data_IF_623405869086
#
_entry.id   IF_623405869086
#
_cell.length_a   1.000
_cell.length_b   1.000
_cell.length_c   1.000
_cell.angle_alpha   90.00
_cell.angle_beta   90.00
_cell.angle_gamma   90.00
#
_symmetry.space_group_name_H-M   'P 1'
#
loop_
_entity.id
_entity.type
_entity.pdbx_description
1 polymer ?
#
# COMPACT_ATOMS: atom_id res chain seq x y z
N UNK A 1 -7.42 21.96 22.49
CA UNK A 1 -8.64 21.34 22.04
C UNK A 1 -9.48 22.58 21.03
N UNK A 2 -9.32 22.51 20.09
CA UNK A 2 -10.06 23.65 18.94
C UNK A 2 -12.03 23.82 19.29
N UNK A 3 -12.28 24.72 19.57
CA UNK A 3 -13.28 24.97 19.99
C UNK A 3 -14.97 25.55 18.19
N UNK A 4 -14.86 23.97 18.20
CA UNK A 4 -15.62 24.05 16.81
C UNK A 4 -16.88 24.40 17.07
N UNK A 5 -17.33 25.55 16.34
CA UNK A 5 -18.77 26.04 16.24
C UNK A 5 -20.10 25.35 16.16
N UNK A 6 -21.13 24.98 17.23
CA UNK A 6 -22.32 23.98 17.07
C UNK A 6 -22.79 24.57 15.68
N UNK A 7 -23.19 25.67 15.32
CA UNK A 7 -24.02 25.95 14.09
C UNK A 7 -23.16 25.12 12.55
N UNK A 8 -21.67 25.23 12.83
CA UNK A 8 -21.11 24.70 11.47
C UNK A 8 -20.65 23.68 11.78
N UNK A 9 -21.07 22.96 13.29
CA UNK A 9 -20.84 21.37 13.41
C UNK A 9 -22.64 20.86 12.88
N UNK A 10 -22.87 21.98 13.11
CA UNK A 10 -24.42 20.84 12.58
C UNK A 10 -24.68 21.27 11.00
N UNK A 11 -24.28 22.02 10.54
CA UNK A 11 -24.15 22.09 8.96
C UNK A 11 -23.31 21.65 8.66
N UNK A 12 -22.52 20.57 8.75
CA UNK A 12 -21.54 19.94 7.54
C UNK A 12 -22.06 18.47 8.34
N UNK A 13 -23.11 18.08 9.17
CA UNK A 13 -22.99 17.13 9.76
C UNK A 13 -24.55 16.67 8.89
N UNK A 14 -25.42 17.92 8.93
CA UNK A 14 -26.50 17.80 8.07
C UNK A 14 -26.14 17.51 6.79
N UNK A 15 -25.24 17.92 5.79
CA UNK A 15 -24.60 17.90 4.34
C UNK A 15 -24.57 16.49 4.39
N UNK A 16 -23.75 15.65 5.27
CA UNK A 16 -23.09 14.21 4.90
C UNK A 16 -24.27 13.45 5.33
N UNK A 17 -25.39 14.03 6.15
CA UNK A 17 -26.54 12.45 5.62
C UNK A 17 -27.35 12.93 4.76
N UNK A 18 -27.09 14.24 4.06
CA UNK A 18 -28.48 14.47 3.21
C UNK A 18 -27.52 13.53 2.36
N UNK A 19 -25.99 13.71 1.52
CA UNK A 19 -25.68 12.81 0.74
C UNK A 19 -26.22 11.23 0.96
N UNK A 20 -25.93 10.71 2.38
CA UNK A 20 -25.93 9.79 2.33
C UNK A 20 -27.36 9.31 1.65
N UNK A 21 -28.60 9.98 2.32
CA UNK A 21 -29.56 9.49 1.90
C UNK A 21 -29.99 9.98 0.58
N UNK A 22 -29.78 10.87 -0.73
CA UNK A 22 -29.70 11.38 -2.03
C UNK A 22 -28.86 11.11 -3.10
N UNK A 23 -27.71 11.15 -2.25
CA UNK A 23 -26.52 11.43 -3.19
C UNK A 23 -25.59 9.73 -3.68
N UNK A 24 -25.28 8.89 -2.24
CA UNK A 24 -24.10 8.12 -2.10
C UNK A 24 -24.81 7.72 -1.01
N UNK A 25 -25.56 6.49 -1.20
CA UNK A 25 -25.77 5.19 -0.21
C UNK A 25 -25.18 4.98 0.26
N UNK A 26 -23.92 4.29 -0.34
CA UNK A 26 -22.50 3.46 0.75
C UNK A 26 -21.54 4.62 1.14
N UNK A 27 -22.02 5.81 1.11
CA UNK A 27 -21.06 7.37 1.65
C UNK A 27 -21.17 6.55 3.18
N UNK A 28 -19.69 6.59 4.24
CA UNK A 28 -19.84 6.63 5.50
C UNK A 28 -19.07 7.59 6.36
N UNK A 29 -19.73 8.08 7.26
CA UNK A 29 -19.53 9.08 8.34
C UNK A 29 -19.47 8.67 9.58
N UNK A 30 -18.68 9.08 10.26
CA UNK A 30 -18.74 8.58 12.30
C UNK A 30 -18.18 9.96 12.55
N UNK A 31 -18.82 10.36 14.09
CA UNK A 31 -18.61 11.27 14.48
C UNK A 31 -18.60 11.71 16.15
N UNK A 32 -17.98 12.40 16.85
CA UNK A 32 -18.62 12.48 17.98
C UNK A 32 -18.35 14.01 18.28
N UNK A 33 -19.32 14.41 19.52
CA UNK A 33 -19.82 15.72 19.97
C UNK A 33 -19.73 15.65 21.59
N UNK A 34 -19.48 16.82 21.66
CA UNK A 34 -19.74 17.09 22.94
C UNK A 34 -20.79 17.30 23.73
N UNK A 35 -21.02 17.74 24.99
CA UNK A 35 -22.62 18.04 25.84
C UNK A 35 -22.99 19.49 24.77
N UNK A 36 -22.25 20.18 24.17
CA UNK A 36 -23.11 21.60 23.47
C UNK A 36 -22.93 21.36 22.68
N UNK A 37 -22.73 20.31 21.68
CA UNK A 37 -23.10 20.00 20.39
C UNK A 37 -21.76 20.44 19.52
N UNK A 38 -20.84 20.73 20.01
CA UNK A 38 -19.65 20.36 19.65
C UNK A 38 -18.87 19.57 19.01
N UNK A 39 -18.42 19.70 17.48
CA UNK A 39 -17.57 18.42 17.02
C UNK A 39 -16.11 18.18 17.80
N UNK A 40 -16.09 16.86 18.23
CA UNK A 40 -14.67 16.55 18.54
C UNK A 40 -14.17 15.93 17.89
N UNK A 41 -14.66 14.70 17.05
CA UNK A 41 -14.23 14.17 16.10
C UNK A 41 -14.69 13.52 14.36
N UNK A 42 -14.72 13.79 13.68
CA UNK A 42 -15.48 13.69 12.68
C UNK A 42 -14.56 12.85 11.99
N UNK A 43 -15.01 11.31 10.84
CA UNK A 43 -14.34 10.94 9.72
C UNK A 43 -15.91 10.72 8.96
N UNK A 44 -14.75 10.74 7.58
CA UNK A 44 -15.77 10.39 6.49
C UNK A 44 -15.46 9.88 5.10
N UNK A 45 -15.57 9.20 4.35
CA UNK A 45 -15.46 8.52 2.63
C UNK A 45 -16.73 8.18 1.96
N UNK A 46 -16.23 8.40 0.73
CA UNK A 46 -17.54 8.32 -0.02
C UNK A 46 -17.15 6.76 -0.27
N UNK A 47 -18.51 6.32 -1.45
CA UNK A 47 -18.46 4.98 -1.46
C UNK A 47 -17.01 4.59 -2.56
N UNK A 48 -16.78 5.01 -3.80
CA UNK A 48 -15.72 4.90 -4.41
C UNK A 48 -14.43 4.35 -3.60
N UNK A 49 -13.86 5.37 -2.16
CA UNK A 49 -13.15 5.29 -1.75
C UNK A 49 -12.66 4.06 -1.08
N UNK A 50 -14.24 3.47 -0.53
CA UNK A 50 -14.18 2.24 0.53
C UNK A 50 -14.03 0.78 -0.13
N UNK A 51 -14.43 1.03 -1.68
CA UNK A 51 -14.39 -0.15 -2.58
C UNK A 51 -12.98 0.03 -3.01
N UNK A 52 -12.29 1.07 -3.14
CA UNK A 52 -10.85 1.28 -3.35
C UNK A 52 -9.98 -0.18 -3.37
N UNK A 53 -9.19 -0.42 -4.55
CA UNK A 53 -8.26 -1.50 -4.17
C UNK A 53 -6.88 -0.66 -3.42
N UNK A 54 -7.17 0.48 -3.27
CA UNK A 54 -5.36 1.23 -2.85
C UNK A 54 -5.38 1.31 -1.27
N UNK A 55 -6.24 0.36 -0.77
CA UNK A 55 -6.23 0.21 1.15
C UNK A 55 -4.96 -0.51 1.93
N UNK A 56 -4.14 -1.10 0.63
CA UNK A 56 -3.25 -1.84 1.03
C UNK A 56 -1.83 -1.16 1.79
N UNK A 57 -0.92 -0.08 1.07
CA UNK A 57 -1.00 0.57 1.74
C UNK A 57 -1.35 2.46 1.92
N UNK A 58 -1.00 2.96 3.13
CA UNK A 58 -1.88 4.05 3.54
C UNK A 58 -0.90 5.18 4.33
N UNK A 59 -0.90 5.94 3.77
CA UNK A 59 -0.29 7.56 4.18
C UNK A 59 -0.94 8.10 4.80
N UNK A 60 -1.22 8.40 6.26
CA UNK A 60 -1.94 9.67 7.04
C UNK A 60 -1.12 10.83 7.65
N UNK A 61 -1.59 11.78 6.77
CA UNK A 61 -1.43 13.06 7.14
C UNK A 61 -1.99 14.23 8.14
N UNK A 62 -1.78 14.57 9.21
CA UNK A 62 -2.55 15.37 9.70
C UNK A 62 -1.92 16.84 9.48
N UNK A 63 -2.55 17.30 9.02
CA UNK A 63 -2.45 19.38 8.12
C UNK A 63 -3.45 20.03 9.60
N UNK A 64 -2.60 20.82 9.86
CA UNK A 64 -3.27 22.15 10.61
C UNK A 64 -3.55 23.23 9.65
N UNK A 65 -4.25 24.53 10.69
CA UNK A 65 -4.30 25.59 9.87
C UNK A 65 -4.84 25.46 8.43
N UNK A 66 -6.16 24.65 8.66
CA UNK A 66 -7.14 24.33 7.63
C UNK A 66 -8.56 24.65 7.59
N UNK A 67 -8.46 24.95 8.79
CA UNK A 67 -9.94 25.60 8.89
C UNK A 67 -9.66 26.82 10.38
N UNK A 68 -11.02 27.89 10.64
CA UNK A 68 -11.14 28.26 11.24
C UNK A 68 -11.05 28.32 12.78
N UNK A 69 -11.31 26.71 13.35
CA UNK A 69 -10.69 26.77 14.43
C UNK A 69 -9.39 25.96 15.10
N UNK A 70 -8.77 26.00 13.82
CA UNK A 70 -7.64 24.96 13.89
C UNK A 70 -7.56 24.02 14.55
N UNK A 71 -9.03 23.38 14.43
CA UNK A 71 -8.76 21.74 14.30
C UNK A 71 -8.21 21.12 13.18
N UNK A 72 -7.33 19.99 13.93
CA UNK A 72 -6.65 19.12 12.78
C UNK A 72 -7.22 18.58 11.48
N UNK A 73 -7.03 18.60 10.41
CA UNK A 73 -7.59 17.79 9.19
C UNK A 73 -6.29 16.82 9.28
N UNK A 74 -7.06 15.54 8.99
CA UNK A 74 -6.20 14.44 8.63
C UNK A 74 -7.07 13.76 7.64
N UNK A 75 -5.96 13.31 6.55
CA UNK A 75 -5.95 12.91 5.21
C UNK A 75 -5.59 11.12 5.22
N UNK A 76 -6.64 10.38 4.90
CA UNK A 76 -6.22 8.89 4.26
C UNK A 76 -5.88 8.30 3.26
N UNK A 77 -4.57 8.62 2.65
CA UNK A 77 -4.17 8.32 1.66
C UNK A 77 -4.03 7.14 0.91
N UNK A 78 -4.29 6.35 -0.22
CA UNK A 78 -3.62 5.13 -0.94
C UNK A 78 -2.84 5.68 -2.07
N UNK A 79 -2.56 4.54 -2.60
CA UNK A 79 -1.70 4.72 -3.95
C UNK A 79 -2.44 3.93 -4.63
N UNK A 80 -2.85 4.03 -6.14
CA UNK A 80 -3.36 3.41 -7.31
C UNK A 80 -2.44 2.41 -8.03
N UNK A 81 -2.76 2.21 -9.34
CA UNK A 81 -1.80 1.21 -10.22
C UNK A 81 -0.95 2.05 -11.22
N UNK A 82 -1.30 3.34 -10.89
CA UNK A 82 -0.31 4.14 -11.72
C UNK A 82 0.74 4.64 -10.72
N UNK A 83 0.23 4.56 -9.57
CA UNK A 83 1.30 5.27 -8.69
C UNK A 83 1.07 6.47 -8.51
N UNK A 84 -0.32 7.35 -8.23
CA UNK A 84 -0.42 7.78 -8.30
C UNK A 84 -1.67 8.17 -6.95
N UNK A 85 -1.34 9.26 -6.00
CA UNK A 85 -2.44 9.27 -4.93
C UNK A 85 -3.98 9.00 -4.68
N UNK A 86 -4.24 8.43 -3.99
CA UNK A 86 -6.00 8.30 -4.11
C UNK A 86 -6.51 8.43 -2.95
N UNK A 87 -7.43 9.74 -2.44
CA UNK A 87 -8.26 10.02 -1.34
C UNK A 87 -9.05 8.89 -0.54
N UNK A 88 -8.69 8.09 0.38
CA UNK A 88 -9.67 6.94 0.79
C UNK A 88 -10.35 7.58 1.94
N UNK A 89 -10.13 8.35 2.27
CA UNK A 89 -11.07 9.28 3.03
C UNK A 89 -10.27 10.27 4.11
N UNK A 90 -11.73 11.27 5.26
CA UNK A 90 -10.49 12.46 5.66
C UNK A 90 -11.33 12.14 6.78
N UNK A 91 -10.73 13.08 7.78
CA UNK A 91 -10.87 13.24 9.53
C UNK A 91 -10.79 14.95 9.75
N UNK A 92 -11.61 15.13 10.90
CA UNK A 92 -11.14 15.97 11.72
C UNK A 92 -11.38 15.94 12.66
N UNK A 93 -10.14 16.38 13.80
CA UNK A 93 -9.75 16.42 15.38
C UNK A 93 -10.11 17.61 16.35
N UNK A 94 -10.72 17.56 17.16
CA UNK A 94 -10.89 19.00 17.58
C UNK A 94 -9.76 18.86 18.73
N UNK A 95 -9.11 17.41 19.32
CA UNK A 95 -7.21 17.92 19.49
C UNK A 95 -6.74 17.10 18.92
N UNK A 96 -5.12 16.89 19.23
CA UNK A 96 -4.41 15.37 18.16
C UNK A 96 -3.96 14.39 19.94
N UNK A 97 -5.27 14.31 20.66
CA UNK A 97 -4.75 13.40 21.48
C UNK A 97 -4.76 11.63 21.25
N UNK A 98 -3.93 10.75 22.17
CA UNK A 98 -4.07 9.31 21.41
C UNK A 98 -5.60 9.06 21.19
N UNK A 99 -6.11 8.99 22.11
CA UNK A 99 -7.55 8.55 22.26
C UNK A 99 -8.79 9.45 20.93
N UNK A 100 -8.18 10.58 20.46
CA UNK A 100 -9.05 11.00 19.21
C UNK A 100 -8.65 10.00 17.83
N UNK A 101 -7.20 10.10 18.11
CA UNK A 101 -6.31 9.30 16.91
C UNK A 101 -7.04 8.01 16.84
N UNK A 102 -7.21 7.12 18.10
CA UNK A 102 -7.82 5.79 18.29
C UNK A 102 -9.54 5.85 17.34
N UNK A 103 -10.31 6.70 17.93
CA UNK A 103 -11.55 6.85 17.49
C UNK A 103 -11.98 7.09 16.01
N UNK A 104 -10.59 8.02 15.22
CA UNK A 104 -10.25 8.10 14.12
C UNK A 104 -9.89 6.78 13.44
N UNK A 105 -8.94 6.09 13.73
CA UNK A 105 -8.01 4.44 12.92
C UNK A 105 -9.47 3.92 13.13
N UNK A 106 -10.24 3.93 14.32
CA UNK A 106 -11.48 2.59 14.57
C UNK A 106 -12.73 3.44 13.43
N UNK A 107 -12.99 4.31 13.40
CA UNK A 107 -14.02 5.21 11.92
C UNK A 107 -13.59 4.19 10.70
N UNK A 108 -12.35 4.80 9.99
CA UNK A 108 -11.39 4.13 8.95
C UNK A 108 -11.42 2.85 9.18
N UNK A 109 -11.14 1.53 9.64
CA UNK A 109 -11.34 0.53 9.91
C UNK A 109 -12.68 0.13 9.43
N UNK A 110 -14.07 0.57 10.38
CA UNK A 110 -14.98 0.33 9.76
C UNK A 110 -15.45 0.84 8.52
N UNK A 111 -14.99 1.70 8.06
CA UNK A 111 -15.81 2.14 6.39
C UNK A 111 -14.90 1.46 5.49
N UNK A 112 -13.63 0.79 5.90
CA UNK A 112 -12.59 -0.32 5.21
C UNK A 112 -13.00 -1.93 4.94
N UNK A 113 -14.23 -2.06 5.65
CA UNK A 113 -14.46 -3.14 5.49
C UNK A 113 -13.92 -3.99 6.78
N UNK A 114 -13.70 -3.64 7.74
CA UNK A 114 -11.98 -4.06 8.52
C UNK A 114 -11.17 -4.83 8.29
N UNK A 115 -10.92 -4.27 6.67
CA UNK A 115 -9.80 -5.16 6.22
C UNK A 115 -8.35 -4.34 6.59
N UNK A 116 -7.39 -4.35 7.43
CA UNK A 116 -6.04 -4.14 7.71
C UNK A 116 -5.31 -3.67 6.30
N UNK A 117 -5.07 -2.01 6.77
CA UNK A 117 -3.91 -1.70 5.80
C UNK A 117 -2.34 -3.44 6.02
N UNK A 118 -1.75 -3.31 4.80
CA UNK A 118 -0.33 -4.10 5.07
C UNK A 118 0.70 -3.28 5.81
N UNK A 119 0.16 -1.33 5.61
CA UNK A 119 1.63 -0.86 6.05
C UNK A 119 0.89 0.56 5.61
N UNK A 120 1.09 1.31 6.83
CA UNK A 120 1.24 2.62 7.47
C UNK A 120 2.01 3.81 7.19
N UNK A 121 2.09 4.80 6.71
CA UNK A 121 2.79 5.77 6.69
C UNK A 121 1.98 7.17 7.18
N UNK A 122 3.06 7.54 8.17
CA UNK A 122 2.71 8.66 8.94
C UNK A 122 3.88 10.18 9.61
N UNK A 123 2.91 10.80 9.72
CA UNK A 123 4.11 12.26 10.53
C UNK A 123 5.07 12.03 11.41
N UNK A 124 4.48 11.19 12.05
CA UNK A 124 5.32 10.00 13.07
C UNK A 124 5.00 11.19 14.48
N UNK A 125 3.84 12.01 14.37
CA UNK A 125 3.46 12.52 15.55
C UNK A 125 3.13 11.38 16.77
N UNK A 126 3.43 11.50 18.15
CA UNK A 126 3.48 10.90 19.02
C UNK A 126 2.10 9.85 19.37
N UNK A 127 0.85 10.81 19.56
CA UNK A 127 -0.11 10.52 19.50
C UNK A 127 -0.54 9.89 18.47
N UNK A 128 -0.35 10.01 16.88
CA UNK A 128 -0.51 8.88 15.92
C UNK A 128 0.40 7.33 16.37
N UNK A 129 1.10 7.78 16.41
CA UNK A 129 2.20 6.58 16.38
C UNK A 129 1.26 5.36 17.54
N UNK A 130 1.54 6.47 18.97
CA UNK A 130 0.18 5.72 19.94
C UNK A 130 -1.29 4.68 19.43
N UNK A 131 -2.07 5.68 18.56
CA UNK A 131 -3.12 5.00 17.98
C UNK A 131 -2.82 4.22 17.24
N UNK A 132 -1.90 4.28 16.25
CA UNK A 132 -1.23 3.28 15.23
C UNK A 132 -1.18 1.90 15.79
N UNK A 133 -0.29 2.07 17.18
CA UNK A 133 0.12 0.41 17.72
C UNK A 133 -1.32 0.16 18.33
N UNK A 134 -2.47 0.85 18.94
CA UNK A 134 -2.97 0.60 19.32
C UNK A 134 -4.51 -0.16 18.46
N UNK A 135 -4.77 0.56 17.42
CA UNK A 135 -5.66 -0.32 16.61
C UNK A 135 -5.17 -1.08 15.04
N UNK A 136 -3.83 -0.84 14.86
CA UNK A 136 -3.10 -1.65 13.81
C UNK A 136 -1.61 -2.05 14.03
N UNK A 137 -1.94 -2.90 15.37
CA UNK A 137 -0.58 -3.49 15.66
C UNK A 137 0.16 -4.31 15.18
N UNK A 138 -0.46 -5.10 14.01
CA UNK A 138 0.05 -6.52 12.99
C UNK A 138 0.36 -5.44 11.49
N UNK A 139 0.32 -4.02 11.18
CA UNK A 139 0.14 -3.32 10.48
C UNK A 139 1.60 -2.96 10.42
N UNK A 140 2.74 -3.12 9.10
CA UNK A 140 3.76 -2.46 9.31
C UNK A 140 3.99 -0.70 9.45
N UNK A 141 4.73 0.02 10.12
CA UNK A 141 4.53 1.12 10.06
C UNK A 141 5.60 2.24 9.79
N UNK A 142 5.89 2.95 9.36
CA UNK A 142 6.90 4.27 9.16
C UNK A 142 6.45 5.46 9.31
N UNK A 143 7.74 6.32 10.08
CA UNK A 143 7.44 7.74 9.89
C UNK A 143 7.95 8.35 7.88
N UNK A 144 7.09 9.33 7.38
CA UNK A 144 7.58 9.64 6.15
C UNK A 144 8.64 10.52 6.16
N UNK A 145 9.26 9.97 4.82
CA UNK A 145 10.58 10.67 4.74
C UNK A 145 10.52 11.90 4.72
N UNK A 146 9.92 12.21 4.00
CA UNK A 146 9.54 14.05 3.91
C UNK A 146 9.40 14.63 5.18
N UNK A 147 8.70 14.28 6.19
CA UNK A 147 8.74 14.79 7.59
C UNK A 147 9.96 14.37 8.25
N UNK A 148 11.06 13.18 7.89
CA UNK A 148 11.99 13.31 8.25
C UNK A 148 12.87 14.39 7.84
N UNK A 149 12.73 14.45 6.90
CA UNK A 149 13.44 15.65 6.11
C UNK A 149 13.50 16.90 6.43
N UNK A 150 12.16 17.39 6.79
CA UNK A 150 11.78 18.49 7.33
C UNK A 150 12.59 18.59 8.73
N UNK A 151 12.27 17.13 9.46
CA UNK A 151 13.06 17.19 10.69
C UNK A 151 14.66 17.51 10.99
N UNK A 152 15.45 16.91 9.75
CA UNK A 152 16.70 17.21 9.46
C UNK A 152 16.95 18.22 9.21
N UNK A 153 16.63 19.15 8.32
CA UNK A 153 16.62 20.60 7.57
C UNK A 153 16.46 21.53 9.34
N UNK A 154 15.22 21.27 9.94
CA UNK A 154 15.53 22.03 11.06
C UNK A 154 16.07 21.97 12.59
N UNK A 155 16.10 20.88 12.80
CA UNK A 155 17.24 19.88 13.80
C UNK A 155 18.93 19.57 13.71
N UNK A 156 19.26 19.23 12.83
CA UNK A 156 20.74 19.22 12.02
C UNK A 156 21.32 20.15 11.64
N UNK A 157 22.22 20.91 12.43
CA UNK A 157 23.17 21.65 11.42
C UNK A 157 24.05 20.93 10.78
N UNK A 158 24.53 21.83 9.69
CA UNK A 158 25.24 21.17 8.53
C UNK A 158 25.37 20.41 7.70
N UNK A 159 25.76 20.33 7.03
CA UNK A 159 25.45 18.72 5.31
C UNK A 159 26.50 17.68 6.30
N UNK A 160 27.29 17.40 6.77
CA UNK A 160 27.76 16.55 7.74
C UNK A 160 26.90 15.99 8.49
N UNK A 161 26.17 16.47 9.48
CA UNK A 161 25.18 15.84 10.33
C UNK A 161 23.90 15.02 9.37
N UNK A 162 23.59 15.98 8.68
CA UNK A 162 22.34 15.66 7.84
C UNK A 162 22.42 14.41 6.68
N UNK A 163 23.85 14.34 6.02
CA UNK A 163 24.03 12.99 5.62
C UNK A 163 24.69 12.35 6.12
N UNK A 164 24.81 12.01 7.29
CA UNK A 164 24.81 11.08 8.54
C UNK A 164 23.37 10.39 8.99
N UNK A 165 22.99 11.24 9.03
CA UNK A 165 21.56 10.92 9.37
C UNK A 165 20.97 10.25 7.71
N UNK A 166 20.82 10.71 6.59
CA UNK A 166 20.23 10.41 5.68
C UNK A 166 20.82 8.99 5.16
N UNK A 167 21.94 8.68 5.58
CA UNK A 167 22.47 7.46 5.21
C UNK A 167 21.72 6.81 6.67
N UNK A 168 21.52 6.68 7.52
CA UNK A 168 20.55 5.61 8.38
C UNK A 168 18.67 5.54 7.79
N UNK A 169 18.77 6.88 7.26
CA UNK A 169 17.66 6.73 6.41
C UNK A 169 17.11 5.53 5.23
N UNK A 170 18.38 5.88 4.31
CA UNK A 170 18.36 5.50 3.23
C UNK A 170 19.43 4.32 2.38
N UNK A 171 20.78 4.09 3.20
CA UNK A 171 21.40 3.30 2.56
C UNK A 171 20.92 1.57 2.98
N UNK A 172 20.67 1.12 2.00
CA UNK A 172 20.51 -0.02 2.35
C UNK A 172 21.64 -1.47 2.44
N UNK A 173 21.33 -2.61 3.09
CA UNK A 173 22.20 -3.51 3.64
C UNK A 173 22.76 -2.85 5.11
N UNK A 174 22.44 -1.57 5.57
CA UNK A 174 22.98 -1.60 7.12
C UNK A 174 22.12 -2.70 8.10
N UNK A 175 22.58 -3.10 8.51
CA UNK A 175 22.29 -4.31 9.70
C UNK A 175 21.69 -3.59 10.76
N UNK A 176 20.96 -3.84 12.45
CA UNK A 176 20.74 -3.33 13.13
C UNK A 176 21.89 -3.11 14.44
N UNK A 177 22.92 -3.68 13.76
CA UNK A 177 24.14 -3.78 14.36
C UNK A 177 25.19 -2.70 14.28
N UNK A 178 24.82 -2.59 12.56
CA UNK A 178 25.87 -1.58 12.06
C UNK A 178 24.97 -0.22 12.56
N UNK A 179 23.86 0.12 12.54
CA UNK A 179 23.13 0.85 12.89
C UNK A 179 23.22 1.47 13.99
N UNK A 180 23.13 0.53 15.16
CA UNK A 180 23.52 1.45 16.62
C UNK A 180 25.42 1.82 16.90
N UNK A 181 26.13 1.25 15.91
CA UNK A 181 27.50 1.56 15.95
C UNK A 181 27.60 3.00 14.77
N UNK A 182 26.89 3.50 13.92
CA UNK A 182 26.61 4.67 12.97
C UNK A 182 26.07 5.36 13.75
N UNK A 183 25.32 5.35 13.79
CA UNK A 183 23.82 6.31 15.43
C UNK A 183 24.73 6.85 16.10
N UNK A 184 25.58 5.85 17.30
CA UNK A 184 26.45 6.68 18.13
C UNK A 184 27.62 7.26 17.94
N UNK A 185 28.38 6.86 16.83
CA UNK A 185 28.90 7.87 15.84
C UNK A 185 28.50 9.21 15.59
N UNK A 186 27.25 9.21 15.07
CA UNK A 186 26.14 10.12 14.37
C UNK A 186 26.52 11.66 15.85
N UNK A 187 25.41 10.52 16.64
CA UNK A 187 25.32 11.47 18.30
C UNK A 187 26.77 12.28 18.73
N UNK A 188 27.50 11.10 18.53
CA UNK A 188 28.90 11.69 19.40
C UNK A 188 29.76 12.59 18.84
N UNK A 189 29.53 12.94 17.20
CA UNK A 189 30.10 14.40 17.07
C UNK A 189 29.33 15.06 16.37
N UNK A 190 27.95 15.41 16.49
CA UNK A 190 26.61 16.19 15.88
C UNK A 190 26.08 16.59 16.90
N UNK A 191 25.99 16.23 18.04
CA UNK A 191 25.13 16.22 18.93
C UNK A 191 25.09 17.59 19.99
N UNK A 192 24.23 18.44 20.24
CA UNK A 192 24.36 19.71 20.50
C UNK A 192 23.00 20.10 21.61
N UNK A 193 23.10 20.87 22.33
CA UNK A 193 21.99 21.13 23.56
C UNK A 193 20.84 21.19 22.97
N UNK A 194 20.75 22.02 21.61
CA UNK A 194 19.53 22.65 20.74
C UNK A 194 19.03 21.05 20.16
N UNK A 195 20.00 19.94 19.52
CA UNK A 195 19.13 18.72 19.04
C UNK A 195 19.23 17.51 19.73
N UNK A 196 19.32 17.50 20.74
CA UNK A 196 19.53 16.66 21.61
C UNK A 196 17.79 16.42 21.71
N UNK A 197 17.46 16.34 22.74
CA UNK A 197 15.88 15.90 22.52
C UNK A 197 15.01 15.31 21.13
N UNK A 198 15.40 16.06 20.08
CA UNK A 198 15.08 15.84 18.61
C UNK A 198 15.51 14.03 18.48
N UNK A 199 16.99 14.13 18.58
CA UNK A 199 17.92 12.98 18.38
C UNK A 199 17.53 11.58 19.16
N UNK A 200 17.06 11.96 20.77
CA UNK A 200 16.34 11.23 21.91
C UNK A 200 15.39 10.78 20.97
N UNK A 201 14.17 11.43 20.82
CA UNK A 201 12.92 11.03 19.94
C UNK A 201 13.44 10.37 18.91
N UNK A 202 14.02 10.79 17.82
CA UNK A 202 14.39 9.70 16.78
C UNK A 202 14.84 8.34 17.00
N UNK A 203 15.99 8.53 18.18
CA UNK A 203 16.52 6.61 18.29
C UNK A 203 15.21 6.26 19.24
N UNK A 204 14.51 6.51 19.70
CA UNK A 204 13.30 6.20 20.32
C UNK A 204 12.14 5.64 19.40
N UNK A 205 12.22 6.03 18.26
CA UNK A 205 11.71 5.93 16.90
C UNK A 205 12.00 5.18 16.07
N UNK A 206 13.53 4.69 16.04
CA UNK A 206 14.36 4.13 15.22
C UNK A 206 13.87 2.59 14.04
N UNK A 207 12.92 2.31 15.30
CA UNK A 207 12.20 0.75 14.54
C UNK A 207 10.92 1.31 13.14
N UNK A 208 10.66 3.00 13.00
CA UNK A 208 9.85 3.41 12.19
C UNK A 208 10.56 4.40 11.09
N UNK A 209 11.93 4.32 11.49
CA UNK A 209 12.32 5.04 10.29
C UNK A 209 13.76 4.66 9.27
N UNK A 210 14.23 4.04 10.59
CA UNK A 210 15.94 3.74 9.82
C UNK A 210 15.95 2.30 8.88
N UNK A 211 16.65 2.64 7.84
CA UNK A 211 16.61 1.15 6.78
C UNK A 211 16.84 -0.10 7.44
N UNK A 212 17.87 0.00 8.37
CA UNK A 212 17.97 -1.24 8.79
C UNK A 212 16.69 -2.22 9.39
N UNK A 213 15.54 -1.24 9.91
CA UNK A 213 14.79 -2.02 11.06
C UNK A 213 13.44 -2.18 9.66
N UNK A 214 13.21 -1.20 8.50
CA UNK A 214 12.10 -0.84 7.74
C UNK A 214 12.26 -1.44 6.55
N UNK A 215 13.07 -2.20 5.91
CA UNK A 215 14.07 -2.44 4.81
C UNK A 215 12.80 -3.72 4.03
N UNK A 216 12.73 -4.70 4.84
CA UNK A 216 11.91 -5.96 4.33
C UNK A 216 10.33 -5.81 4.79
N UNK A 217 9.77 -4.84 5.14
CA UNK A 217 8.20 -4.27 5.19
C UNK A 217 8.07 -3.86 3.12
N UNK A 218 6.69 -3.93 3.55
CA UNK A 218 6.08 -3.62 2.16
C UNK A 218 5.64 -2.24 2.20
N UNK A 219 5.98 -1.83 1.24
CA UNK A 219 5.61 -0.23 1.37
C UNK A 219 5.81 0.40 -0.36
N UNK A 220 5.55 -0.71 -1.27
CA UNK A 220 5.43 0.12 -2.44
C UNK A 220 6.66 0.82 -2.87
N UNK A 221 7.41 0.73 -2.71
CA UNK A 221 8.56 1.59 -3.19
C UNK A 221 8.37 2.62 -2.75
N UNK A 222 7.89 3.31 -1.77
CA UNK A 222 7.49 4.67 -1.35
C UNK A 222 8.54 5.03 -0.27
N UNK A 223 9.41 4.07 -0.05
CA UNK A 223 10.48 3.73 0.69
C UNK A 223 11.85 4.53 0.33
N UNK A 224 12.13 4.36 -0.47
CA UNK A 224 13.12 5.12 -1.35
C UNK A 224 13.12 6.00 -2.20
N UNK A 225 13.68 7.35 -1.27
CA UNK A 225 13.29 8.16 -1.98
C UNK A 225 14.85 8.99 -2.31
N UNK A 226 15.54 8.30 -2.99
CA UNK A 226 17.39 8.90 -3.46
C UNK A 226 17.14 9.88 -4.67
N UNK A 227 15.91 9.44 -5.67
CA UNK A 227 15.17 9.99 -6.87
C UNK A 227 14.28 10.91 -6.76
N UNK A 228 14.48 11.87 -8.05
CA UNK A 228 13.76 13.31 -7.49
C UNK A 228 12.56 13.13 -8.16
N UNK A 229 11.57 11.93 -8.04
CA UNK A 229 10.39 11.39 -9.19
C UNK A 229 9.50 11.27 -8.68
N UNK A 230 8.87 10.32 -7.45
CA UNK A 230 7.96 9.75 -6.69
C UNK A 230 7.56 11.35 -5.69
N UNK A 231 6.95 11.98 -6.30
CA UNK A 231 5.96 12.89 -5.29
C UNK A 231 5.91 12.31 -4.23
N UNK A 232 6.42 12.04 -2.88
CA UNK A 232 6.05 12.16 -1.91
C UNK A 232 4.72 12.11 -1.26
N UNK A 233 3.29 10.77 -1.23
CA UNK A 233 2.25 11.46 -1.13
C UNK A 233 1.88 12.25 0.20
N UNK A 234 2.53 12.06 1.19
CA UNK A 234 3.22 13.17 2.24
C UNK A 234 2.96 14.22 2.23
N UNK A 235 2.68 15.31 1.28
CA UNK A 235 2.34 16.44 0.72
C UNK A 235 1.37 16.90 0.70
N UNK A 236 0.46 17.68 1.92
CA UNK A 236 -0.53 18.82 2.41
C UNK A 236 -0.06 19.64 0.92
N UNK A 237 0.93 20.02 0.93
CA UNK A 237 1.16 21.33 0.02
C UNK A 237 0.55 20.39 -2.09
N UNK A 238 0.53 19.66 -2.65
CA UNK A 238 0.28 19.13 -3.67
C UNK A 238 -0.21 18.81 -4.39
N UNK A 239 -1.75 18.16 -3.13
CA UNK A 239 -2.58 16.95 -3.83
C UNK A 239 -3.97 17.56 -3.25
N UNK A 240 -4.19 18.62 -2.41
CA UNK A 240 -5.32 19.47 -1.86
C UNK A 240 -4.64 20.73 -2.21
N UNK A 241 -5.35 21.58 -3.40
CA UNK A 241 -5.20 23.02 -3.20
C UNK A 241 -5.74 23.87 -2.01
N UNK A 242 -4.48 24.71 -1.78
CA UNK A 242 -4.64 25.60 -0.84
C UNK A 242 -6.09 25.51 0.27
N UNK A 243 -5.74 24.86 0.94
CA UNK A 243 -6.54 24.74 2.89
C UNK A 243 -6.15 26.56 2.76
N UNK A 244 -7.17 26.79 3.41
CA UNK A 244 -7.58 28.46 4.25
C UNK A 244 -7.94 28.59 5.65
N UNK A 245 -7.22 29.02 6.80
CA UNK A 245 -7.62 29.09 8.17
C UNK A 245 -8.85 29.52 8.36
N UNK A 246 -9.28 30.37 6.82
CA UNK A 246 -11.07 30.84 6.86
C UNK A 246 -11.98 29.79 6.68
N UNK A 247 -11.51 28.62 6.44
CA UNK A 247 -13.01 27.58 5.69
C UNK A 247 -13.18 27.30 6.85
N UNK A 248 -15.03 27.08 6.65
CA UNK A 248 -15.98 25.96 7.73
C UNK A 248 -15.55 24.83 7.18
N UNK A 249 -16.11 23.57 8.38
CA UNK A 249 -15.83 22.43 8.09
C UNK A 249 -16.61 21.80 7.04
N UNK A 250 -17.94 22.86 6.42
CA UNK A 250 -18.39 22.63 5.19
C UNK A 250 -17.92 22.17 3.62
N UNK A 251 -16.95 23.77 3.67
CA UNK A 251 -15.75 23.84 2.92
C UNK A 251 -15.07 23.27 2.87
N UNK A 252 -14.02 22.82 4.47
CA UNK A 252 -13.35 22.12 3.99
C UNK A 252 -13.57 20.32 3.66
N UNK A 253 -15.23 19.88 3.96
CA UNK A 253 -15.26 19.01 3.26
C UNK A 253 -15.38 19.08 1.82
N UNK A 254 -16.38 19.43 1.53
CA UNK A 254 -16.55 19.80 0.06
C UNK A 254 -14.80 20.20 -0.86
N UNK A 255 -13.81 21.06 -0.41
CA UNK A 255 -12.86 20.95 -0.84
C UNK A 255 -12.28 19.10 -1.04
N UNK A 256 -12.16 18.72 0.13
CA UNK A 256 -11.76 17.23 0.31
C UNK A 256 -12.28 16.22 -0.44
N UNK A 257 -13.50 16.44 -1.20
CA UNK A 257 -13.96 15.83 -2.22
C UNK A 257 -13.90 16.30 -3.05
N UNK A 258 -13.97 17.78 -3.90
CA UNK A 258 -13.60 18.09 -5.01
C UNK A 258 -11.94 17.33 -5.35
N UNK A 259 -10.88 17.50 -4.44
CA UNK A 259 -9.49 17.07 -4.64
C UNK A 259 -9.79 15.29 -4.49
N UNK A 260 -10.52 14.61 -3.82
CA UNK A 260 -10.73 13.35 -4.26
C UNK A 260 -11.25 12.55 -5.58
N UNK A 261 -12.35 13.41 -6.47
CA UNK A 261 -12.81 13.57 -7.52
C UNK A 261 -11.71 13.69 -8.57
N UNK A 262 -10.93 14.61 -8.44
CA UNK A 262 -9.84 15.06 -9.49
C UNK A 262 -9.04 13.85 -9.82
N UNK A 263 -8.65 13.79 -8.39
CA UNK A 263 -7.10 12.43 -7.97
C UNK A 263 -8.16 10.89 -9.13
N UNK A 264 -9.41 10.73 -9.07
CA UNK A 264 -10.13 9.88 -9.27
C UNK A 264 -10.31 10.30 -11.30
N UNK A 265 -10.31 11.68 -11.08
CA UNK A 265 -10.32 11.92 -12.76
C UNK A 265 -9.11 11.86 -13.53
N UNK A 266 -7.79 12.04 -13.23
CA UNK A 266 -6.87 11.82 -13.20
C UNK A 266 -5.87 10.63 -13.42
N UNK A 267 -6.05 9.81 -12.53
CA UNK A 267 -6.87 8.15 -12.43
C UNK A 267 -7.33 7.63 -14.02
N UNK A 268 -8.47 7.58 -14.65
CA UNK A 268 -9.31 7.70 -15.77
C UNK A 268 -8.12 7.97 -16.83
N UNK A 269 -7.65 9.31 -17.31
CA UNK A 269 -6.90 10.01 -17.86
C UNK A 269 -5.79 8.80 -18.27
N UNK A 270 -5.13 8.51 -16.77
CA UNK A 270 -4.04 7.68 -17.26
C UNK A 270 -4.50 6.14 -17.29
N UNK A 271 -5.80 5.62 -17.11
CA UNK A 271 -5.85 4.52 -17.66
C UNK A 271 -6.12 4.29 -19.17
N UNK A 272 -6.43 5.52 -19.88
CA UNK A 272 -7.16 5.76 -21.31
C UNK A 272 -5.05 5.70 -22.29
N UNK A 273 -4.84 6.58 -21.79
CA UNK A 273 -3.64 6.89 -21.71
C UNK A 273 -2.57 5.66 -21.93
N UNK A 274 -2.73 4.81 -21.20
CA UNK A 274 -1.82 3.57 -21.13
C UNK A 274 -2.49 2.13 -22.41
N UNK A 275 -4.24 2.64 -22.48
CA UNK A 275 -4.63 1.72 -23.06
C UNK A 275 -4.10 1.81 -24.71
N UNK A 276 -3.93 3.56 -25.06
CA UNK A 276 -2.99 3.62 -26.04
C UNK A 276 -1.94 3.87 -26.49
N UNK A 277 -0.68 3.64 -25.13
CA UNK A 277 0.40 3.91 -25.27
C UNK A 277 1.01 2.44 -26.26
N UNK A 278 2.07 2.87 -27.06
CA UNK A 278 2.54 1.75 -27.40
C UNK A 278 4.14 2.40 -27.26
N UNK A 279 4.75 0.84 -26.62
CA UNK A 279 6.05 0.84 -26.23
C UNK A 279 7.59 0.62 -27.36
N UNK A 280 8.37 1.48 -27.77
CA UNK A 280 9.04 1.10 -28.50
C UNK A 280 10.12 -0.04 -27.35
N UNK A 281 10.03 -1.02 -28.04
CA UNK A 281 11.19 -2.09 -27.32
C UNK A 281 12.98 -1.33 -27.31
N UNK A 282 13.29 -1.24 -26.37
CA UNK A 282 15.02 -0.41 -26.11
C UNK A 282 15.92 -1.76 -25.52
N UNK A 283 15.52 -2.60 -24.98
CA UNK A 283 16.04 -3.12 -24.70
C UNK A 283 17.04 -4.59 -25.28
N UNK A 284 18.05 -5.19 -25.51
CA UNK A 284 18.31 -6.74 -26.06
C UNK A 284 17.41 -8.18 -25.61
N UNK A 285 16.32 -7.89 -24.19
CA UNK A 285 15.69 -8.81 -23.98
C UNK A 285 13.91 -8.47 -24.07
N UNK A 286 14.19 -8.22 -25.77
CA UNK A 286 12.89 -7.50 -26.04
C UNK A 286 11.85 -8.74 -25.45
N UNK A 287 11.51 -9.95 -25.38
CA UNK A 287 10.63 -10.88 -24.99
C UNK A 287 9.95 -10.85 -23.40
N UNK A 288 10.96 -10.22 -22.66
CA UNK A 288 10.77 -9.67 -21.20
C UNK A 288 9.65 -8.29 -21.57
N UNK A 289 10.63 -7.41 -21.46
CA UNK A 289 10.44 -6.03 -21.93
C UNK A 289 8.78 -5.78 -22.51
N UNK A 290 8.72 -6.48 -23.92
CA UNK A 290 7.05 -7.01 -24.25
C UNK A 290 6.38 -6.94 -23.19
N UNK A 291 6.30 -8.11 -22.96
CA UNK A 291 5.99 -8.85 -21.73
C UNK A 291 5.11 -7.79 -20.19
N UNK A 292 6.20 -7.10 -19.93
CA UNK A 292 6.25 -5.84 -18.88
C UNK A 292 5.37 -4.98 -19.27
N UNK A 293 5.80 -4.33 -20.79
CA UNK A 293 5.07 -3.34 -21.32
C UNK A 293 3.82 -3.39 -21.45
N UNK A 294 2.74 -4.50 -22.13
CA UNK A 294 1.68 -5.21 -21.56
C UNK A 294 0.94 -5.19 -20.24
N UNK A 295 1.65 -5.82 -19.50
CA UNK A 295 1.28 -6.12 -18.12
C UNK A 295 0.82 -4.60 -17.30
N UNK A 296 2.23 -3.95 -17.52
CA UNK A 296 1.84 -3.18 -16.36
C UNK A 296 2.05 -1.57 -16.63
N UNK A 297 1.33 -1.13 -15.89
CA UNK A 297 0.54 0.74 -15.96
C UNK A 297 2.03 1.44 -16.69
N UNK A 298 2.28 2.29 -17.54
CA UNK A 298 3.25 2.91 -17.72
C UNK A 298 4.16 3.41 -16.39
N UNK A 299 3.88 3.57 -15.78
CA UNK A 299 4.49 4.11 -14.23
C UNK A 299 5.39 2.86 -13.81
N UNK A 300 4.53 1.74 -13.93
CA UNK A 300 5.49 0.63 -13.23
C UNK A 300 6.38 -0.09 -14.41
N UNK A 301 6.05 0.56 -15.44
CA UNK A 301 6.26 -0.40 -16.40
C UNK A 301 8.12 0.22 -16.63
N UNK A 302 7.78 1.96 -15.89
CA UNK A 302 9.29 2.67 -16.57
C UNK A 302 10.54 1.48 -15.18
N UNK A 303 10.18 1.50 -14.10
CA UNK A 303 10.31 0.96 -13.10
C UNK A 303 10.95 -0.59 -13.67
N UNK A 304 10.33 -0.94 -13.34
CA UNK A 304 10.56 -2.58 -14.20
C UNK A 304 11.65 -2.95 -15.51
N UNK A 305 11.41 -1.56 -16.29
CA UNK A 305 12.33 -1.47 -17.56
C UNK A 305 13.82 -1.04 -17.15
N UNK A 306 14.31 -0.26 -16.25
CA UNK A 306 15.49 0.10 -15.52
C UNK A 306 15.65 -1.52 -14.77
N UNK A 307 15.31 -2.33 -14.08
CA UNK A 307 15.61 -3.36 -13.69
C UNK A 307 15.89 -4.48 -14.66
N UNK A 308 15.28 -4.64 -16.08
CA UNK A 308 15.43 -5.18 -17.35
C UNK A 308 16.79 -4.83 -18.03
N UNK A 309 16.75 -2.98 -17.64
CA UNK A 309 18.16 -2.65 -18.47
C UNK A 309 19.01 -2.94 -17.61
N UNK A 310 19.18 -3.23 -16.22
CA UNK A 310 20.20 -3.93 -15.78
C UNK A 310 21.10 -5.27 -15.48
N UNK A 311 20.06 -5.98 -16.52
CA UNK A 311 20.37 -7.38 -16.44
C UNK A 311 21.70 -8.08 -17.09
N UNK A 312 22.66 -7.22 -17.37
CA UNK A 312 24.13 -7.60 -18.17
C UNK A 312 24.79 -7.28 -17.19
N UNK A 313 25.00 -6.69 -16.18
CA UNK A 313 25.57 -6.68 -14.98
C UNK A 313 25.80 -7.85 -13.78
N UNK A 314 25.29 -8.80 -14.16
CA UNK A 314 25.33 -9.84 -13.65
C UNK A 314 25.98 -11.32 -13.91
N UNK A 315 26.29 -12.38 -12.66
CA UNK A 315 26.47 -13.54 -13.82
C UNK A 315 26.33 -14.78 -12.58
N UNK A 316 25.45 -15.65 -13.34
CA UNK A 316 24.92 -16.54 -12.21
C UNK A 316 26.88 -17.93 -12.48
N UNK A 317 27.06 -17.98 -10.64
CA UNK A 317 28.37 -18.65 -10.39
C UNK A 317 27.77 -19.85 -9.51
N UNK A 318 26.50 -20.02 -9.44
CA UNK A 318 26.47 -21.48 -8.83
C UNK A 318 24.67 -21.82 -9.15
N UNK A 319 24.18 -22.81 -9.22
CA UNK A 319 23.23 -23.55 -9.39
C UNK A 319 22.95 -24.85 -8.44
N UNK A 320 21.99 -24.37 -7.34
CA UNK A 320 21.80 -25.61 -6.89
C UNK A 320 20.23 -26.30 -7.01
N UNK A 321 19.89 -27.66 -7.94
CA UNK A 321 18.98 -28.24 -7.90
C UNK A 321 18.39 -29.76 -6.87
N UNK A 322 17.17 -29.15 -6.36
CA UNK A 322 16.84 -30.51 -5.40
C UNK A 322 15.53 -30.74 -6.02
N UNK A 323 14.96 -32.14 -5.79
CA UNK A 323 13.83 -32.67 -6.32
C UNK A 323 13.60 -33.40 -5.73
N UNK A 324 12.50 -33.36 -4.67
CA UNK A 324 11.68 -34.04 -4.09
C UNK A 324 10.44 -34.60 -4.06
N UNK A 325 10.03 -35.96 -5.23
CA UNK A 325 8.76 -36.22 -5.44
C UNK A 325 8.37 -35.19 -6.76
N UNK A 326 7.35 -34.24 -6.44
CA UNK A 326 6.30 -33.23 -7.24
C UNK A 326 6.79 -32.15 -6.55
N UNK A 327 7.56 -31.65 -6.22
CA UNK A 327 8.21 -30.11 -5.88
C UNK A 327 9.96 -30.27 -6.08
N UNK A 328 10.19 -29.62 -7.20
CA UNK A 328 11.51 -29.48 -7.28
C UNK A 328 11.78 -27.69 -6.71
N UNK A 329 12.76 -27.32 -6.42
CA UNK A 329 13.14 -25.78 -6.41
C UNK A 329 14.90 -26.06 -7.13
N UNK A 330 15.09 -25.08 -7.61
CA UNK A 330 16.17 -24.41 -8.17
C UNK A 330 16.89 -23.07 -7.14
N UNK A 331 17.92 -22.77 -6.84
CA UNK A 331 18.52 -21.64 -6.35
C UNK A 331 19.92 -21.71 -6.88
N UNK A 332 19.84 -20.31 -8.13
CA UNK A 332 20.61 -19.26 -8.43
C UNK A 332 21.27 -18.86 -7.71
N UNK A 333 22.70 -18.70 -7.40
CA UNK A 333 23.76 -17.65 -7.08
C UNK A 333 24.20 -16.91 -7.80
N UNK A 334 23.81 -15.40 -7.57
CA UNK A 334 24.60 -14.54 -8.73
C UNK A 334 25.50 -13.69 -8.01
N UNK A 335 26.19 -12.95 -8.95
CA UNK A 335 27.56 -12.39 -8.19
C UNK A 335 27.76 -10.70 -9.11
N UNK A 336 27.35 -10.01 -8.46
CA UNK A 336 27.87 -8.46 -8.45
C UNK A 336 29.01 -7.98 -8.48
N UNK A 337 29.91 -7.70 -8.68
CA UNK A 337 31.49 -6.93 -9.03
C UNK A 337 31.71 -8.34 -7.06
N UNK A 338 31.55 -8.95 -6.58
CA UNK A 338 31.66 -9.76 -5.45
C UNK A 338 30.52 -9.28 -4.39
N UNK A 339 29.62 -8.93 -4.58
CA UNK A 339 28.49 -8.89 -3.98
C UNK A 339 27.24 -9.81 -4.24
N UNK A 340 26.79 -11.11 -3.85
CA UNK A 340 26.15 -12.10 -3.63
C UNK A 340 24.87 -12.18 -3.46
N UNK A 341 24.02 -12.39 -4.27
CA UNK A 341 22.51 -12.60 -4.34
C UNK A 341 22.29 -14.16 -4.66
N UNK A 342 20.73 -14.26 -4.12
CA UNK A 342 20.41 -15.84 -4.12
C UNK A 342 18.88 -15.71 -4.72
N UNK A 343 18.72 -16.26 -5.69
CA UNK A 343 17.00 -16.55 -6.09
C UNK A 343 16.47 -17.64 -6.13
N UNK A 344 15.55 -17.94 -5.45
CA UNK A 344 15.00 -18.65 -5.51
C UNK A 344 14.06 -19.73 -6.57
N UNK A 345 13.91 -20.50 -7.13
CA UNK A 345 12.81 -20.84 -8.02
C UNK A 345 12.06 -22.00 -7.30
N UNK A 346 11.05 -22.35 -7.31
CA UNK A 346 10.25 -23.22 -6.73
C UNK A 346 8.83 -23.50 -7.17
N UNK A 347 8.50 -25.13 -7.58
CA UNK A 347 7.41 -25.47 -7.90
C UNK A 347 6.36 -26.07 -6.93
N UNK A 348 4.95 -24.96 -6.77
CA UNK A 348 4.19 -25.27 -5.96
C UNK A 348 2.86 -26.45 -7.19
N UNK A 349 3.02 -27.93 -6.43
CA UNK A 349 1.78 -27.93 -7.23
C UNK A 349 0.33 -27.78 -6.03
N UNK A 350 -0.10 -26.65 -6.30
CA UNK A 350 -1.55 -27.10 -5.01
C UNK A 350 -2.16 -28.03 -5.30
N UNK A 351 -2.67 -28.91 -4.52
CA UNK A 351 -4.12 -29.80 -4.55
C UNK A 351 -5.26 -29.10 -4.51
N UNK A 352 -5.71 -28.80 -5.67
CA UNK A 352 -7.12 -27.93 -6.31
C UNK A 352 -7.38 -29.29 -7.05
N UNK A 353 -8.51 -30.12 -6.81
CA UNK A 353 -8.76 -31.39 -7.20
C UNK A 353 -9.95 -30.58 -8.93
N UNK A 354 -8.82 -30.42 -9.93
CA UNK A 354 -9.62 -30.72 -11.01
C UNK A 354 -8.52 -29.96 -12.34
N UNK A 355 -7.42 -29.15 -11.72
CA UNK A 355 -6.31 -28.69 -12.40
C UNK A 355 -5.02 -28.14 -12.18
N UNK A 356 -4.49 -29.31 -12.47
CA UNK A 356 -3.05 -29.14 -12.34
C UNK A 356 -2.26 -27.81 -12.41
N UNK A 357 -2.37 -26.25 -12.10
CA UNK A 357 -2.50 -25.10 -11.95
C UNK A 357 -0.54 -25.15 -11.46
N UNK A 358 0.62 -26.00 -12.31
CA UNK A 358 1.93 -25.99 -11.49
C UNK A 358 2.45 -24.40 -11.06
N UNK A 359 2.22 -23.53 -10.49
CA UNK A 359 2.69 -22.57 -10.05
C UNK A 359 3.78 -22.27 -9.86
N UNK A 360 4.71 -21.81 -10.66
CA UNK A 360 6.37 -21.69 -10.37
C UNK A 360 6.66 -20.19 -9.24
N UNK A 361 7.17 -20.04 -8.05
CA UNK A 361 6.98 -18.99 -7.19
C UNK A 361 8.62 -18.95 -7.15
N UNK A 362 9.30 -17.08 -7.11
CA UNK A 362 9.84 -16.86 -7.31
C UNK A 362 10.32 -16.33 -6.18
N UNK A 363 11.63 -16.14 -5.61
CA UNK A 363 11.51 -15.37 -3.90
C UNK A 363 13.26 -14.75 -4.04
N UNK A 364 13.49 -13.60 -3.86
CA UNK A 364 14.94 -13.35 -4.20
C UNK A 364 16.07 -12.94 -2.53
N UNK A 365 16.98 -13.14 -2.23
CA UNK A 365 17.81 -12.45 -1.33
C UNK A 365 17.22 -10.82 -1.05
N UNK A 366 17.37 -9.77 -2.08
CA UNK A 366 17.09 -8.29 -2.22
C UNK A 366 15.99 -8.10 -1.26
N UNK A 367 15.19 -8.96 -1.64
CA UNK A 367 13.77 -8.92 -1.41
C UNK A 367 13.09 -7.72 -1.73
N UNK A 368 13.32 -7.24 -3.31
CA UNK A 368 12.29 -6.07 -3.75
C UNK A 368 11.14 -6.50 -3.99
N UNK A 369 10.74 -7.88 -4.05
CA UNK A 369 9.33 -8.45 -4.92
C UNK A 369 8.35 -7.65 -3.20
N UNK A 370 8.79 -8.39 -2.21
CA UNK A 370 8.30 -8.38 -0.87
C UNK A 370 8.25 -6.96 -0.34
N UNK A 371 9.10 -5.88 -1.00
CA UNK A 371 9.03 -4.63 -0.49
C UNK A 371 8.46 -3.78 -1.40
N UNK A 372 8.69 -3.61 -2.54
CA UNK A 372 7.68 -2.81 -3.35
C UNK A 372 6.48 -3.95 -4.33
N UNK A 373 6.91 -4.86 -4.22
CA UNK A 373 5.70 -5.62 -5.28
C UNK A 373 6.13 -5.94 -6.63
N UNK A 374 6.81 -5.37 -7.49
CA UNK A 374 8.06 -5.49 -8.57
C UNK A 374 9.12 -6.64 -8.55
N UNK A 375 9.36 -7.47 -9.31
CA UNK A 375 10.36 -8.29 -9.83
C UNK A 375 11.70 -7.41 -9.53
N UNK A 376 12.85 -7.69 -9.27
CA UNK A 376 14.22 -7.21 -9.22
C UNK A 376 15.00 -7.73 -10.81
N UNK A 377 15.91 -7.21 -10.69
CA UNK A 377 16.90 -7.86 -11.55
C UNK A 377 17.49 -8.80 -11.44
N UNK A 378 17.72 -9.64 -10.27
CA UNK A 378 18.33 -11.04 -9.98
C UNK A 378 17.42 -11.73 -10.75
N UNK A 379 16.02 -11.56 -10.83
CA UNK A 379 14.36 -12.57 -10.58
C UNK A 379 15.03 -12.48 -12.45
N UNK A 380 14.51 -11.24 -13.13
CA UNK A 380 14.84 -10.98 -14.40
C UNK A 380 16.09 -11.68 -15.10
N UNK A 381 17.13 -11.36 -14.09
CA UNK A 381 18.19 -12.15 -14.90
C UNK A 381 18.30 -14.14 -14.50
N UNK A 382 17.40 -14.37 -13.52
CA UNK A 382 17.32 -16.07 -13.72
C UNK A 382 16.48 -16.22 -14.61
N UNK A 383 14.91 -15.30 -14.92
CA UNK A 383 14.43 -15.56 -15.98
C UNK A 383 15.30 -15.87 -17.73
N UNK A 384 15.74 -14.92 -18.04
CA UNK A 384 16.71 -14.94 -18.98
C UNK A 384 17.58 -15.98 -19.21
N UNK A 385 18.29 -16.49 -18.01
CA UNK A 385 19.38 -17.69 -18.27
C UNK A 385 18.34 -18.87 -18.51
N UNK A 386 17.27 -18.36 -18.15
CA UNK A 386 15.84 -19.79 -17.94
C UNK A 386 15.11 -19.80 -19.58
N UNK A 387 15.60 -18.91 -20.06
CA UNK A 387 14.84 -18.30 -21.39
C UNK A 387 13.30 -18.33 -21.55
N UNK A 388 13.04 -17.67 -20.05
CA UNK A 388 11.33 -17.49 -20.19
C UNK A 388 10.97 -16.29 -21.40
N UNK A 389 10.03 -16.64 -22.15
CA UNK A 389 9.84 -15.46 -22.69
C UNK A 389 8.02 -15.04 -22.16
N UNK A 390 7.78 -14.82 -20.93
CA UNK A 390 7.10 -14.34 -20.07
C UNK A 390 7.28 -14.00 -18.58
N UNK A 391 6.87 -13.01 -18.01
CA UNK A 391 7.21 -12.90 -16.86
C UNK A 391 6.42 -13.38 -16.04
N UNK A 392 6.68 -14.32 -15.23
CA UNK A 392 5.99 -15.55 -14.26
C UNK A 392 4.53 -14.66 -13.59
N UNK A 393 3.28 -15.66 -13.04
CA UNK A 393 2.33 -14.58 -12.56
C UNK A 393 2.81 -14.09 -11.11
N UNK A 394 3.52 -14.90 -10.20
CA UNK A 394 3.70 -14.92 -9.08
C UNK A 394 5.03 -13.05 -9.17
N UNK A 395 5.47 -13.20 -9.92
CA UNK A 395 6.09 -11.77 -10.63
C UNK A 395 5.26 -10.31 -10.87
N UNK A 396 3.96 -10.76 -11.54
CA UNK A 396 2.97 -9.58 -11.39
C UNK A 396 1.61 -9.43 -10.02
N UNK A 397 2.51 -8.60 -9.50
CA UNK A 397 1.52 -7.95 -8.40
C UNK A 397 0.52 -7.35 -8.58
N UNK A 398 -1.08 -8.20 -9.32
CA UNK A 398 -2.36 -8.04 -9.87
C UNK A 398 -2.89 -6.44 -9.84
N UNK A 399 -2.27 -5.22 -8.40
CA UNK A 399 -2.73 -4.12 -8.11
C UNK A 399 -1.79 -2.71 -9.16
N UNK A 400 -0.88 -3.71 -9.45
CA UNK A 400 0.33 -2.97 -10.16
C UNK A 400 0.37 -2.70 -11.91
N UNK A 401 -0.40 -4.03 -12.16
CA UNK A 401 -0.96 -4.40 -13.53
C UNK A 401 -1.85 -2.81 -14.24
N UNK A 402 -2.04 -3.69 -15.84
CA UNK A 402 -3.01 -2.25 -15.84
C UNK A 402 -4.56 -2.86 -15.82
N UNK A 403 -5.60 -2.30 -16.15
CA UNK A 403 -7.18 -2.61 -15.66
C UNK A 403 -7.46 -3.84 -16.39
N UNK A 404 -6.99 -3.67 -17.79
CA UNK A 404 -7.53 -4.75 -19.16
C UNK A 404 -6.96 -5.97 -18.16
N UNK A 405 -6.14 -6.38 -17.86
CA UNK A 405 -5.29 -8.05 -17.81
C UNK A 405 -6.14 -8.09 -16.15
N UNK A 406 -6.38 -6.90 -15.56
CA UNK A 406 -6.82 -7.55 -14.06
C UNK A 406 -8.91 -7.73 -14.50
N UNK A 407 -9.48 -7.19 -15.25
CA UNK A 407 -10.81 -7.92 -15.83
C UNK A 407 -10.55 -9.10 -16.49
N UNK A 408 -9.39 -9.59 -17.18
CA UNK A 408 -9.26 -10.67 -17.57
C UNK A 408 -9.27 -11.86 -16.60
N UNK A 409 -8.29 -11.30 -15.63
CA UNK A 409 -8.12 -12.78 -14.28
C UNK A 409 -9.30 -12.30 -13.62
N UNK A 410 -10.26 -11.45 -13.23
CA UNK A 410 -11.58 -10.85 -12.32
C UNK A 410 -12.88 -11.47 -13.37
N UNK A 411 -12.96 -12.24 -14.62
CA UNK A 411 -13.35 -12.53 -15.69
C UNK A 411 -13.25 -13.95 -15.14
N UNK A 412 -12.06 -14.84 -14.96
CA UNK A 412 -11.89 -16.07 -15.41
C UNK A 412 -11.65 -16.36 -13.39
N UNK A 413 -11.78 -15.44 -12.67
CA UNK A 413 -12.29 -15.79 -11.18
C UNK A 413 -13.48 -16.09 -11.06
N UNK A 414 -14.56 -15.22 -11.63
CA UNK A 414 -15.89 -14.98 -11.28
C UNK A 414 -16.99 -16.23 -12.50
N UNK A 415 -15.69 -16.35 -13.56
CA UNK A 415 -16.36 -18.02 -13.91
C UNK A 415 -15.79 -18.86 -13.46
N UNK A 416 -14.76 -18.86 -12.39
CA UNK A 416 -14.64 -20.06 -11.93
C UNK A 416 -15.25 -20.37 -10.75
N UNK A 417 -16.12 -18.92 -9.58
CA UNK A 417 -16.77 -19.11 -8.39
C UNK A 417 -18.02 -19.35 -9.09
N UNK A 418 -18.13 -18.98 -10.39
CA UNK A 418 -19.96 -18.83 -10.98
C UNK A 418 -20.05 -20.21 -11.39
N UNK A 419 -19.03 -21.13 -11.60
CA UNK A 419 -18.42 -22.37 -11.92
C UNK A 419 -18.77 -23.35 -10.85
N UNK A 420 -18.33 -23.22 -9.35
CA UNK A 420 -18.58 -24.13 -8.47
C UNK A 420 -20.21 -23.28 -7.48
N UNK A 421 -19.95 -22.13 -7.79
CA UNK A 421 -21.65 -22.25 -7.14
C UNK A 421 -23.08 -23.13 -7.86
N UNK A 422 -22.58 -22.86 -9.23
CA UNK A 422 -23.34 -24.41 -10.24
C UNK A 422 -23.11 -25.61 -9.82
N UNK A 423 -22.13 -25.40 -9.55
CA UNK A 423 -21.59 -27.08 -9.13
C UNK A 423 -22.37 -27.57 -7.87
N UNK A 424 -21.99 -26.92 -6.89
CA UNK A 424 -22.81 -26.70 -5.55
C UNK A 424 -24.52 -26.90 -5.93
N UNK A 425 -24.92 -25.47 -6.44
CA UNK A 425 -26.29 -26.26 -6.45
C UNK A 425 -26.81 -27.09 -7.66
N UNK A 426 -25.65 -27.94 -8.12
CA UNK A 426 -26.10 -29.11 -9.15
C UNK A 426 -26.10 -30.55 -8.11
N UNK A 427 -25.12 -30.17 -7.26
CA UNK A 427 -25.14 -31.61 -5.99
C UNK A 427 -26.23 -31.48 -5.43
N UNK A 428 -26.99 -30.39 -4.92
CA UNK A 428 -27.97 -30.09 -3.99
C UNK A 428 -29.01 -30.28 -4.74
N UNK A 429 -29.42 -30.05 -5.98
CA UNK A 429 -30.31 -30.61 -6.94
C UNK A 429 -30.17 -32.39 -7.39
N UNK A 430 -29.19 -33.47 -7.02
CA UNK A 430 -29.25 -34.40 -7.18
C UNK A 430 -29.64 -35.33 -5.86
N UNK A 431 -29.06 -34.68 -4.84
CA UNK A 431 -29.60 -34.83 -3.03
C UNK A 431 -31.03 -34.90 -3.19
N UNK A 432 -31.54 -33.80 -3.67
CA UNK A 432 -33.12 -33.97 -3.88
C UNK A 432 -34.10 -34.77 -4.38
N UNK A 433 -33.39 -34.99 -5.62
CA UNK A 433 -33.78 -36.34 -6.37
C UNK A 433 -33.91 -37.79 -5.65
N UNK A 434 -32.22 -37.66 -5.14
CA UNK A 434 -32.47 -39.09 -4.43
C UNK A 434 -33.07 -39.36 -2.98
N UNK A 435 -33.42 -38.31 -2.40
CA UNK A 435 -34.75 -38.40 -1.05
C UNK A 435 -35.85 -37.92 -1.67
N UNK A 436 -35.83 -37.87 -2.66
CA UNK A 436 -37.83 -38.01 -3.68
C UNK A 436 -37.85 -39.04 -3.57
N UNK A 437 -36.71 -40.35 -4.84
CA UNK A 437 -36.34 -41.19 -4.91
C UNK A 437 -36.75 -41.93 -3.54
N UNK A 438 -35.68 -42.03 -2.94
CA UNK A 438 -35.91 -42.94 -1.47
C UNK A 438 -37.40 -42.88 -1.26
N UNK A 439 -37.89 -40.95 -0.74
CA UNK A 439 -39.13 -41.50 -0.02
C UNK A 439 -40.52 -42.14 -1.32
N UNK A 440 -40.36 -41.83 -2.37
CA UNK A 440 -41.35 -42.67 -3.59
C UNK A 440 -41.40 -44.05 -3.04
N UNK A 441 -39.90 -44.51 -3.02
CA UNK A 441 -40.33 -46.07 -2.61
C UNK A 441 -40.12 -46.66 -1.93
N UNK A 442 -40.24 -45.74 -0.24
CA UNK A 442 -40.30 -45.94 0.81
C UNK A 442 -42.41 -46.06 1.05
N UNK A 443 -42.93 -45.32 0.16
CA UNK A 443 -43.93 -44.76 0.18
C UNK A 443 -44.63 -46.37 -0.93
N UNK A 444 -44.35 -46.74 -1.43
CA UNK A 444 -44.62 -48.14 -2.67
C UNK A 444 -44.46 -49.46 -1.63
N UNK A 445 -43.60 -49.99 -0.76
CA UNK A 445 -43.43 -50.42 0.21
C UNK A 445 -44.33 -50.57 1.26
N UNK A 446 -45.09 -49.49 1.56
CA UNK A 446 -46.14 -49.15 2.58
C UNK A 446 -47.61 -49.38 1.90
N UNK A 447 -47.74 -49.79 0.40
CA UNK A 447 -48.89 -49.99 -0.07
C UNK A 447 -49.34 -51.30 -0.33
N UNK A 448 -47.80 -52.27 0.00
CA UNK A 448 -48.32 -54.05 0.02
C UNK A 448 -48.68 -54.22 1.13
#
# INVERSE_FOLDING_TARGET
MALIDSDDTAAVLAELRRRKNEDDPDHFHDYKVDAAGRLERLFWADAEARVSSCGDVVVIDTTLQTNRYGAAFVSFVGMNHHRRPVLLGCGVLADQSPNSYVGLLRAFMISMGQERPKSLITDGGDALIHAVETVLPQSNHRICSCHLEEGIGEHLGGRSAQDGFRSLMLEDGCSPVEFEERWRSLVARHRTASNQEWLCRMYVKRELWAAAFVRDKFFLGLARDEDKGMECLCLSSGLLTRFSEDMTLLALLQRADSSGKNMRAQEAELDEEADKSRVELTTEHKCLEEDAARSFTPANFAIVLEEIEALDDFEIVDTLSSSSGRSGHKVYTLDLHGDLFSVLQSHNHAKDDKETHSSIIFKCSCRKMERDGLPCRHIFHVLQHEKASSIPKCCKLGRLLRRGDTRSERLGQMEALGRQVFDLASQDAEEFEEIKEFLQGWLEDREQ
#
